data_IF_458367029376
#
_entry.id   IF_458367029376
#
_cell.length_a   1.000
_cell.length_b   1.000
_cell.length_c   1.000
_cell.angle_alpha   90.00
_cell.angle_beta   90.00
_cell.angle_gamma   90.00
#
_symmetry.space_group_name_H-M   'P 1'
#
loop_
_entity.id
_entity.type
_entity.pdbx_description
1 polymer ?
#
# COMPACT_ATOMS: atom_id res chain seq x y z
N UNK A 1 6.59 12.96 33.69
CA UNK A 1 7.26 11.21 34.04
C UNK A 1 5.71 11.19 35.46
N UNK A 2 4.93 9.93 35.63
CA UNK A 2 3.46 10.42 36.33
C UNK A 2 2.28 10.25 35.14
N UNK A 3 2.38 10.49 33.96
CA UNK A 3 1.18 11.30 32.84
C UNK A 3 0.30 10.04 32.37
N UNK A 4 0.45 8.78 33.20
CA UNK A 4 0.03 7.50 32.76
C UNK A 4 -0.28 7.03 33.93
N UNK A 5 -0.20 7.46 34.95
CA UNK A 5 -0.49 6.64 36.62
C UNK A 5 -1.73 6.26 36.58
N UNK A 6 -2.62 7.50 36.64
CA UNK A 6 -4.24 7.45 36.77
C UNK A 6 -5.07 6.94 35.24
N UNK A 7 -4.52 6.19 34.43
CA UNK A 7 -5.34 5.81 33.64
C UNK A 7 -5.05 4.27 34.47
N UNK A 8 -6.11 3.20 34.50
CA UNK A 8 -6.31 2.34 34.71
C UNK A 8 -7.07 1.26 33.38
N UNK A 9 -7.44 1.79 32.51
CA UNK A 9 -8.12 1.13 31.57
C UNK A 9 -7.14 0.98 30.38
N UNK A 10 -7.19 -0.32 29.73
CA UNK A 10 -5.97 -0.93 28.68
C UNK A 10 -6.35 -0.16 27.49
N UNK A 11 -7.77 0.24 26.82
CA UNK A 11 -7.62 0.58 25.65
C UNK A 11 -7.59 2.49 26.06
N UNK A 12 -7.73 2.43 27.50
CA UNK A 12 -7.49 4.28 27.60
C UNK A 12 -5.57 4.61 27.31
N UNK A 13 -5.04 3.54 27.85
CA UNK A 13 -4.00 3.40 27.89
C UNK A 13 -3.08 3.36 26.72
N UNK A 14 -3.64 2.67 25.55
CA UNK A 14 -2.88 2.20 24.49
C UNK A 14 -3.32 3.67 23.53
N UNK A 15 -4.24 4.27 23.86
CA UNK A 15 -4.82 5.65 22.97
C UNK A 15 -3.81 6.11 23.59
N UNK A 16 -3.85 6.69 24.51
CA UNK A 16 -2.88 7.62 25.04
C UNK A 16 -1.25 7.75 24.53
N UNK A 17 -0.27 6.47 24.78
CA UNK A 17 0.73 6.13 24.41
C UNK A 17 0.64 6.28 22.61
N UNK A 18 -0.15 6.16 22.26
CA UNK A 18 -0.53 6.45 20.37
C UNK A 18 -0.26 7.81 20.48
N UNK A 19 -1.15 8.76 20.95
CA UNK A 19 -1.57 10.02 20.64
C UNK A 19 -0.25 10.58 21.13
N UNK A 20 0.63 10.44 22.40
CA UNK A 20 1.80 10.68 22.44
C UNK A 20 3.23 10.51 21.91
N UNK A 21 2.69 9.09 21.16
CA UNK A 21 3.98 8.56 20.20
C UNK A 21 3.71 9.71 18.96
N UNK A 22 2.67 9.72 18.49
CA UNK A 22 2.37 10.35 17.34
C UNK A 22 2.60 12.03 17.50
N UNK A 23 2.63 12.74 18.13
CA UNK A 23 2.96 13.92 19.12
C UNK A 23 4.14 14.17 18.43
N UNK A 24 5.03 13.03 18.83
CA UNK A 24 6.97 13.71 18.91
C UNK A 24 6.91 12.90 17.53
N UNK A 25 6.52 11.61 16.84
CA UNK A 25 7.02 11.51 15.67
C UNK A 25 6.64 11.70 14.19
N UNK A 26 5.32 12.20 14.62
CA UNK A 26 4.47 12.22 13.42
C UNK A 26 3.90 11.98 12.64
N UNK A 27 4.50 10.27 12.73
CA UNK A 27 3.90 8.74 12.12
C UNK A 27 2.62 8.28 12.46
N UNK A 28 1.92 8.45 11.63
CA UNK A 28 0.38 8.19 12.32
C UNK A 28 0.20 6.45 11.98
N UNK A 29 1.43 5.71 11.32
CA UNK A 29 1.69 4.70 11.15
C UNK A 29 2.47 3.81 12.91
N UNK A 30 2.76 4.18 13.23
CA UNK A 30 3.41 4.00 14.75
C UNK A 30 2.07 4.58 16.28
N UNK A 31 1.25 2.83 16.40
CA UNK A 31 0.00 3.12 17.33
C UNK A 31 0.50 1.72 18.29
N UNK A 32 -0.17 1.87 19.28
CA UNK A 32 -0.07 0.76 20.18
C UNK A 32 -1.71 0.34 20.55
N UNK A 33 -2.04 -0.61 20.73
CA UNK A 33 -3.27 -1.37 21.38
C UNK A 33 -3.11 -2.36 22.19
N UNK A 34 -4.16 -2.47 22.78
CA UNK A 34 -4.96 -3.17 23.47
C UNK A 34 -5.23 -4.50 23.52
N UNK A 35 -4.96 -5.31 24.04
CA UNK A 35 -5.68 -6.68 23.48
C UNK A 35 -5.71 -7.38 25.30
N UNK A 36 -6.74 -7.48 25.85
CA UNK A 36 -7.06 -8.48 26.96
C UNK A 36 -6.92 -9.42 27.21
N UNK A 37 -6.75 -10.52 25.49
CA UNK A 37 -6.10 -11.84 25.48
C UNK A 37 -4.52 -11.56 24.74
N UNK A 38 -3.77 -12.68 25.17
CA UNK A 38 -2.49 -12.97 24.51
C UNK A 38 -2.60 -13.36 22.91
N UNK A 39 -2.05 -11.84 22.12
CA UNK A 39 -1.47 -12.62 20.78
C UNK A 39 -0.84 -13.54 20.76
N UNK A 40 -1.18 -14.49 18.94
CA UNK A 40 -0.53 -14.88 18.61
C UNK A 40 1.43 -14.26 18.29
N UNK A 41 2.63 -15.11 18.57
CA UNK A 41 3.52 -14.54 18.27
C UNK A 41 3.55 -14.13 16.75
N UNK A 42 4.24 -13.74 16.50
CA UNK A 42 3.80 -13.36 14.52
C UNK A 42 5.25 -13.27 14.19
N UNK A 43 5.78 -13.29 14.79
CA UNK A 43 7.41 -13.84 14.67
C UNK A 43 7.66 -15.39 14.15
N UNK A 44 6.86 -16.29 15.10
CA UNK A 44 7.26 -17.71 14.54
C UNK A 44 6.04 -18.69 14.17
N UNK A 45 5.03 -17.86 13.59
CA UNK A 45 3.99 -18.36 12.86
C UNK A 45 4.32 -19.42 11.31
N UNK A 46 4.25 -20.36 10.85
CA UNK A 46 4.37 -21.09 10.32
C UNK A 46 3.39 -20.93 9.37
N UNK A 47 3.77 -21.26 7.91
CA UNK A 47 2.29 -21.27 6.92
C UNK A 47 1.89 -22.46 6.99
N UNK A 48 0.19 -21.88 6.93
CA UNK A 48 -0.59 -22.78 6.83
C UNK A 48 -1.43 -22.83 5.97
N UNK A 49 -1.18 -24.13 5.18
CA UNK A 49 -1.95 -24.09 3.73
C UNK A 49 -3.33 -24.01 3.92
N UNK A 50 -4.15 -23.90 4.72
CA UNK A 50 -5.43 -23.22 5.14
C UNK A 50 -5.51 -22.35 5.36
N UNK A 51 -4.86 -21.35 5.52
CA UNK A 51 -5.19 -20.12 5.80
C UNK A 51 -4.56 -19.77 4.40
N UNK A 52 -3.72 -19.95 3.27
CA UNK A 52 -3.81 -19.36 2.43
C UNK A 52 -4.95 -19.53 1.25
N UNK A 53 -5.33 -20.81 1.52
CA UNK A 53 -6.19 -20.81 0.35
C UNK A 53 -7.90 -20.04 1.39
N UNK A 54 -7.54 -19.92 2.23
CA UNK A 54 -8.88 -18.50 2.59
C UNK A 54 -8.53 -17.73 2.21
N UNK A 55 -7.14 -16.62 2.40
CA UNK A 55 -6.92 -15.64 2.50
C UNK A 55 -7.18 -15.41 0.44
N UNK A 56 -6.97 -16.26 -0.27
CA UNK A 56 -7.35 -16.47 -1.74
C UNK A 56 -8.67 -16.06 -2.00
N UNK A 57 -9.37 -16.67 -0.76
CA UNK A 57 -10.88 -16.81 -1.38
C UNK A 57 -11.58 -15.81 -0.99
N UNK A 58 -10.94 -14.58 0.14
CA UNK A 58 -11.27 -13.47 0.91
C UNK A 58 -10.77 -12.18 -0.28
N UNK A 59 -9.24 -12.71 -0.86
CA UNK A 59 -9.20 -11.75 -1.91
C UNK A 59 -9.53 -11.32 -3.25
N UNK A 60 -10.30 -13.24 -3.98
CA UNK A 60 -10.40 -12.84 -4.84
C UNK A 60 -12.65 -12.36 -4.71
N UNK A 61 -13.20 -12.76 -3.57
CA UNK A 61 -14.09 -12.07 -3.40
C UNK A 61 -14.45 -10.65 -3.51
N UNK A 62 -13.33 -10.02 -3.06
CA UNK A 62 -13.01 -8.68 -3.19
C UNK A 62 -12.23 -8.21 -4.11
N UNK A 63 -11.78 -8.41 -5.06
CA UNK A 63 -11.50 -8.21 -6.65
C UNK A 63 -10.07 -8.03 -6.46
N UNK A 64 -9.37 -8.60 -5.63
CA UNK A 64 -7.94 -7.92 -4.87
C UNK A 64 -8.23 -6.50 -4.67
N UNK A 65 -9.11 -5.97 -4.33
CA UNK A 65 -9.27 -4.30 -4.15
C UNK A 65 -9.48 -3.76 -5.65
N UNK A 66 -9.60 -4.14 -6.39
CA UNK A 66 -10.00 -3.57 -7.85
C UNK A 66 -11.32 -3.14 -7.91
N UNK A 67 -11.72 -2.08 -7.95
CA UNK A 67 -13.35 -1.48 -7.64
C UNK A 67 -13.76 -1.49 -9.33
N UNK A 68 -13.18 -0.52 -10.21
CA UNK A 68 -12.83 -0.21 -11.42
C UNK A 68 -12.46 0.07 -12.36
N UNK A 69 -12.23 -0.59 -13.40
CA UNK A 69 -11.57 -0.12 -14.63
C UNK A 69 -12.77 0.08 -15.48
N UNK A 70 -11.95 1.70 -16.09
CA UNK A 70 -13.26 2.16 -17.16
C UNK A 70 -12.25 3.29 -18.18
N UNK A 71 -13.07 3.27 -19.26
CA UNK A 71 -12.24 4.13 -20.60
C UNK A 71 -13.40 5.57 -20.23
N UNK A 72 -13.26 6.84 -19.76
CA UNK A 72 -13.97 7.96 -20.01
C UNK A 72 -13.94 8.66 -21.36
N UNK A 73 -15.02 9.47 -21.41
CA UNK A 73 -14.86 10.92 -22.48
C UNK A 73 -13.08 11.02 -23.09
N UNK A 74 -12.84 10.93 -24.35
CA UNK A 74 -11.57 11.48 -24.46
C UNK A 74 -10.68 9.85 -24.07
N UNK A 75 -11.00 8.81 -24.35
CA UNK A 75 -10.18 7.68 -24.33
C UNK A 75 -8.90 7.81 -23.17
N UNK A 76 -9.12 8.15 -21.55
CA UNK A 76 -8.68 8.22 -20.36
C UNK A 76 -9.15 7.09 -19.77
N UNK A 77 -8.25 6.23 -19.12
CA UNK A 77 -8.09 4.98 -18.71
C UNK A 77 -8.62 5.97 -17.22
N UNK A 78 -9.17 5.31 -16.13
CA UNK A 78 -9.75 4.81 -15.08
C UNK A 78 -9.51 3.71 -14.49
N UNK A 79 -8.64 3.96 -13.36
CA UNK A 79 -8.79 2.71 -12.42
C UNK A 79 -8.43 2.99 -10.88
N UNK A 80 -9.51 2.50 -10.54
CA UNK A 80 -10.37 2.58 -8.71
C UNK A 80 -9.55 1.38 -7.64
N UNK A 81 -8.58 1.07 -7.01
CA UNK A 81 -8.80 -0.26 -6.18
C UNK A 81 -8.21 0.57 -4.98
N UNK A 82 -8.43 0.08 -3.74
CA UNK A 82 -8.62 0.32 -2.26
C UNK A 82 -7.47 -0.66 -1.55
N UNK A 83 -6.65 -1.22 -1.91
CA UNK A 83 -5.55 -1.12 -1.26
C UNK A 83 -4.33 -2.34 -2.26
N UNK A 84 -3.08 -2.36 -2.02
CA UNK A 84 -2.42 -3.38 -2.82
C UNK A 84 -1.80 -4.82 -2.17
N UNK A 85 -2.98 -5.59 -3.02
CA UNK A 85 -3.13 -7.28 -2.63
C UNK A 85 -1.71 -7.95 -3.00
N UNK A 86 -1.18 -9.19 -2.28
CA UNK A 86 0.08 -9.44 -2.57
C UNK A 86 0.05 -9.76 -4.08
N UNK A 87 0.76 -9.99 -5.32
CA UNK A 87 0.88 -10.19 -6.26
C UNK A 87 0.70 -11.90 -6.73
N UNK A 88 1.06 -12.65 -5.91
CA UNK A 88 1.28 -14.05 -5.99
C UNK A 88 -0.50 -14.85 -6.11
N UNK A 89 -1.60 -13.76 -5.10
CA UNK A 89 -2.57 -14.03 -5.81
C UNK A 89 -3.42 -13.15 -7.03
N UNK A 90 -3.05 -11.87 -6.67
CA UNK A 90 -3.20 -10.86 -7.37
C UNK A 90 -2.95 -10.25 -8.54
N UNK A 91 -2.33 -11.06 -9.13
CA UNK A 91 -1.47 -10.65 -10.10
C UNK A 91 -1.94 -10.36 -11.35
N UNK A 92 -3.01 -11.89 -11.45
CA UNK A 92 -3.91 -11.90 -12.94
C UNK A 92 -5.13 -10.96 -12.65
N UNK A 93 -5.47 -10.08 -11.62
CA UNK A 93 -6.25 -9.11 -11.57
C UNK A 93 -5.51 -7.95 -12.05
N UNK A 94 -4.80 -7.33 -11.65
CA UNK A 94 -3.83 -6.31 -12.36
C UNK A 94 -3.74 -6.10 -13.68
N UNK A 95 -2.86 -7.71 -14.32
CA UNK A 95 -2.98 -7.76 -15.78
C UNK A 95 -3.90 -7.71 -16.69
N UNK A 96 -5.42 -8.15 -15.58
CA UNK A 96 -6.45 -7.86 -16.78
C UNK A 96 -7.23 -6.64 -16.79
N UNK A 97 -6.63 -5.43 -15.54
CA UNK A 97 -7.22 -4.27 -15.74
C UNK A 97 -6.19 -3.79 -16.62
N UNK A 98 -5.19 -4.31 -16.11
CA UNK A 98 -4.18 -3.05 -17.46
C UNK A 98 -3.92 -3.27 -18.75
N UNK A 99 -4.41 -4.44 -19.28
CA UNK A 99 -4.52 -4.99 -20.52
C UNK A 99 -6.00 -4.47 -21.06
N UNK A 100 -6.96 -4.08 -20.37
CA UNK A 100 -8.38 -3.70 -20.66
C UNK A 100 -8.07 -2.20 -20.76
N UNK A 101 -7.20 -1.29 -20.18
CA UNK A 101 -6.41 0.12 -20.20
C UNK A 101 -5.21 0.43 -21.16
N UNK A 102 -5.14 -0.78 -22.03
CA UNK A 102 -4.13 -1.09 -22.83
C UNK A 102 -3.35 -0.14 -23.79
N UNK A 103 -4.61 0.87 -24.47
CA UNK A 103 -4.67 1.46 -25.56
C UNK A 103 -5.33 2.90 -24.98
N UNK A 104 -5.00 3.10 -23.84
CA UNK A 104 -5.56 4.45 -23.50
C UNK A 104 -4.80 5.33 -23.66
N UNK A 105 -5.37 7.31 -23.85
CA UNK A 105 -4.41 8.43 -24.10
C UNK A 105 -4.11 8.67 -22.62
N UNK A 106 -4.07 8.32 -21.93
CA UNK A 106 -3.79 8.98 -20.75
C UNK A 106 -3.86 7.87 -19.46
N UNK A 107 -3.93 7.95 -18.33
CA UNK A 107 -4.53 6.76 -17.29
C UNK A 107 -4.11 7.75 -15.61
N UNK A 108 -5.48 7.42 -15.27
CA UNK A 108 -5.62 7.70 -13.62
C UNK A 108 -6.40 6.73 -12.88
N UNK A 109 -4.82 6.74 -12.02
CA UNK A 109 -5.03 5.85 -10.79
C UNK A 109 -6.19 6.76 -9.48
N UNK A 110 -6.97 6.39 -9.13
CA UNK A 110 -7.59 7.11 -8.19
C UNK A 110 -7.28 5.72 -6.59
N UNK A 111 -6.74 6.68 -5.85
CA UNK A 111 -6.40 6.21 -4.05
C UNK A 111 -7.16 7.15 -3.25
N UNK A 112 -8.53 7.60 -3.80
CA UNK A 112 -8.63 8.30 -2.88
C UNK A 112 -9.00 7.41 -1.29
N UNK A 113 -9.25 6.28 -1.71
CA UNK A 113 -10.00 5.48 -0.52
C UNK A 113 -8.80 4.10 -0.41
N UNK A 114 -7.62 4.08 -0.86
CA UNK A 114 -6.34 3.50 -0.86
C UNK A 114 -5.66 3.43 0.50
N UNK A 115 -5.73 1.98 1.08
CA UNK A 115 -5.08 1.94 2.56
C UNK A 115 -3.93 1.57 2.49
N UNK A 116 -3.44 1.45 1.23
CA UNK A 116 -1.59 0.85 1.15
C UNK A 116 -1.62 -0.56 0.75
N UNK A 117 -0.74 -1.70 1.63
CA UNK A 117 -0.42 -2.86 1.11
C UNK A 117 1.20 -3.21 0.46
N UNK A 118 1.17 -4.17 0.05
CA UNK A 118 1.87 -4.80 -0.59
C UNK A 118 3.46 -4.18 -1.66
N UNK A 119 4.62 -4.14 -0.86
CA UNK A 119 5.15 -3.29 -2.01
C UNK A 119 5.52 -3.52 -3.38
N UNK A 120 5.32 -5.12 -3.08
CA UNK A 120 5.72 -6.29 -4.79
C UNK A 120 4.52 -5.62 -5.59
N UNK A 121 3.44 -5.15 -5.33
CA UNK A 121 2.27 -5.07 -6.27
C UNK A 121 2.28 -3.47 -6.41
N UNK A 122 3.11 -2.97 -5.22
CA UNK A 122 3.28 -1.30 -6.22
C UNK A 122 4.29 -1.17 -7.41
N UNK A 123 5.53 -2.33 -7.34
CA UNK A 123 6.54 -2.10 -8.33
C UNK A 123 5.51 -3.08 -9.17
N UNK A 124 4.85 -3.99 -9.50
CA UNK A 124 4.13 -4.49 -10.59
C UNK A 124 3.52 -3.46 -11.43
N UNK A 125 2.44 -2.62 -10.25
CA UNK A 125 1.66 -1.35 -10.80
C UNK A 125 2.84 -0.76 -11.87
N UNK A 126 3.67 -0.25 -10.93
CA UNK A 126 4.45 0.95 -11.49
C UNK A 126 5.52 0.49 -12.83
N UNK A 127 5.25 -1.01 -13.17
CA UNK A 127 6.37 -1.42 -13.97
C UNK A 127 5.53 -1.42 -15.36
N UNK A 128 3.83 -1.06 -15.37
CA UNK A 128 3.64 -0.64 -16.51
C UNK A 128 3.96 1.01 -16.67
N UNK A 129 4.29 1.60 -16.20
CA UNK A 129 4.94 3.11 -16.65
C UNK A 129 5.92 3.64 -16.76
N UNK A 130 6.78 2.57 -17.06
CA UNK A 130 8.21 2.70 -16.72
C UNK A 130 8.65 1.81 -18.28
N UNK A 131 9.58 2.22 -19.19
CA UNK A 131 10.40 1.66 -20.48
C UNK A 131 11.57 0.96 -19.56
N UNK A 132 11.93 1.82 -18.93
CA UNK A 132 13.56 0.98 -18.38
C UNK A 132 13.26 0.39 -17.11
N UNK A 133 14.27 -0.28 -16.27
CA UNK A 133 13.94 -0.55 -15.10
C UNK A 133 14.68 0.80 -14.06
N UNK A 134 13.52 0.49 -13.36
CA UNK A 134 13.45 2.11 -12.53
C UNK A 134 13.80 1.83 -11.43
N UNK A 135 14.66 2.35 -10.58
CA UNK A 135 14.45 2.54 -8.91
C UNK A 135 13.37 2.68 -8.65
N UNK A 136 12.18 2.34 -7.50
CA UNK A 136 11.21 2.69 -6.89
C UNK A 136 11.37 3.55 -5.66
N UNK A 137 12.07 2.43 -5.08
CA UNK A 137 12.15 3.28 -3.04
C UNK A 137 13.10 1.90 -2.65
N UNK A 138 13.78 2.09 -1.35
CA UNK A 138 14.66 1.10 -0.20
C UNK A 138 13.48 1.27 0.74
N UNK A 139 13.57 -0.10 1.45
CA UNK A 139 12.48 -0.55 2.96
C UNK A 139 13.54 -0.72 3.51
N UNK A 140 14.08 0.08 4.22
CA UNK A 140 15.58 -0.40 5.76
C UNK A 140 14.45 -0.82 6.97
N UNK A 141 14.81 -2.16 7.58
CA UNK A 141 14.49 -2.41 8.34
C UNK A 141 15.32 -2.61 9.32
N UNK A 142 15.13 -1.91 10.41
CA UNK A 142 15.59 -1.59 11.61
C UNK A 142 16.55 -3.13 12.61
N UNK A 143 15.23 -3.75 12.45
CA UNK A 143 15.61 -5.12 13.23
C UNK A 143 16.56 -5.93 11.92
N UNK A 144 17.60 -6.43 12.16
CA UNK A 144 18.94 -7.16 11.34
C UNK A 144 19.14 -6.58 10.75
N UNK A 145 19.16 -5.02 10.71
CA UNK A 145 20.05 -4.18 9.73
C UNK A 145 19.81 -4.77 7.95
N UNK A 146 18.74 -4.82 7.88
CA UNK A 146 18.30 -5.15 6.27
C UNK A 146 17.86 -3.74 5.13
N UNK A 147 18.21 -3.76 4.16
CA UNK A 147 17.54 -3.07 3.32
C UNK A 147 17.26 -3.40 2.07
N UNK A 148 15.90 -4.14 1.53
CA UNK A 148 15.28 -4.13 0.24
C UNK A 148 14.96 -3.04 -0.32
N UNK A 149 15.59 -3.35 -1.89
CA UNK A 149 15.17 -2.61 -2.84
C UNK A 149 14.10 -2.90 -3.91
N UNK A 150 13.20 -2.10 -3.92
CA UNK A 150 12.25 -2.19 -4.98
C UNK A 150 12.36 -1.51 -6.23
N UNK A 151 12.22 -2.10 -7.26
CA UNK A 151 12.48 -1.84 -8.57
C UNK A 151 11.48 -2.51 -9.44
N UNK A 152 10.93 -1.43 -10.89
CA UNK A 152 9.82 -1.49 -12.01
C UNK A 152 10.78 -2.72 -12.45
N UNK A 153 9.64 -3.65 -12.81
CA UNK A 153 9.90 -5.19 -14.11
C UNK A 153 10.13 -5.17 -15.25
N UNK A 154 11.65 -5.80 -15.30
CA UNK A 154 11.81 -5.91 -16.85
C UNK A 154 11.16 -6.83 -17.49
N UNK A 155 9.74 -7.07 -17.58
CA UNK A 155 8.72 -7.06 -18.25
C UNK A 155 7.20 -7.48 -17.56
N UNK A 156 6.27 -6.81 -18.19
CA UNK A 156 4.87 -7.23 -17.55
C UNK A 156 3.90 -7.45 -18.75
N UNK A 157 3.03 -8.51 -18.36
CA UNK A 157 2.30 -9.44 -19.43
C UNK A 157 1.17 -8.03 -19.89
N UNK A 158 1.56 -7.83 -21.24
CA UNK A 158 0.43 -6.65 -21.82
C UNK A 158 1.80 -5.54 -22.61
N UNK A 159 0.82 -4.62 -22.47
CA UNK A 159 1.26 -3.54 -22.83
C UNK A 159 1.80 -2.07 -22.02
N UNK A 160 3.09 -1.88 -21.96
CA UNK A 160 2.96 -0.26 -21.02
C UNK A 160 2.05 0.64 -21.67
N UNK A 161 2.33 1.58 -20.57
CA UNK A 161 1.64 2.92 -21.10
C UNK A 161 2.91 4.11 -20.24
N UNK A 162 4.38 3.49 -20.98
CA UNK A 162 5.66 4.14 -20.16
C UNK A 162 5.64 6.21 -21.08
N UNK A 163 5.05 5.98 -21.74
CA UNK A 163 5.04 7.41 -22.79
C UNK A 163 3.70 8.38 -22.08
N UNK A 164 2.75 8.11 -21.99
CA UNK A 164 1.54 8.32 -21.35
C UNK A 164 1.29 8.95 -20.11
N UNK A 165 0.57 10.30 -20.15
CA UNK A 165 -0.11 10.34 -19.44
C UNK A 165 -0.65 9.64 -18.07
N UNK A 166 0.36 10.41 -16.79
CA UNK A 166 0.01 9.15 -15.46
C UNK A 166 -0.71 10.25 -14.45
N UNK A 167 -1.72 10.30 -14.02
CA UNK A 167 -2.30 10.97 -12.72
C UNK A 167 -2.84 10.03 -11.79
N UNK A 168 -2.52 10.74 -10.49
CA UNK A 168 -2.85 9.89 -8.89
C UNK A 168 -3.77 11.31 -8.20
N UNK A 169 -4.94 10.05 -8.29
CA UNK A 169 -6.22 11.03 -7.16
C UNK A 169 -5.19 10.38 -5.79
N UNK A 170 -5.75 11.29 -4.87
CA UNK A 170 -4.85 11.08 -3.10
C UNK A 170 -6.09 11.89 -2.24
N UNK A 171 -6.78 11.33 -1.38
CA UNK A 171 -7.35 11.98 -0.07
C UNK A 171 -6.48 11.79 0.97
N UNK A 172 -6.76 12.54 2.33
CA UNK A 172 -6.64 11.95 3.38
C UNK A 172 -6.97 10.86 3.84
N UNK A 173 -7.50 9.61 3.30
CA UNK A 173 -7.84 8.62 3.53
C UNK A 173 -6.40 7.70 2.63
N UNK A 174 -5.69 8.71 1.91
CA UNK A 174 -4.97 7.46 1.33
C UNK A 174 -3.60 7.56 2.07
N UNK A 175 -3.29 6.00 2.12
CA UNK A 175 -2.43 5.52 3.27
C UNK A 175 -1.22 4.62 3.09
N UNK A 176 -0.32 4.19 3.38
CA UNK A 176 0.70 3.51 4.03
C UNK A 176 1.26 3.04 1.97
N UNK A 177 0.76 2.02 1.53
CA UNK A 177 1.23 1.60 0.20
C UNK A 177 1.01 2.13 -0.46
N UNK A 178 -0.09 3.21 -0.83
CA UNK A 178 -1.03 4.68 -1.30
C UNK A 178 -0.22 5.52 -1.13
N UNK A 179 0.23 5.69 -0.36
CA UNK A 179 1.46 6.90 -0.51
C UNK A 179 2.90 6.56 -1.20
N UNK A 180 3.27 4.98 -0.72
CA UNK A 180 4.63 4.23 -1.87
C UNK A 180 3.98 4.76 -2.35
N UNK A 181 3.54 4.56 -3.48
CA UNK A 181 3.15 4.20 -4.68
C UNK A 181 2.89 5.65 -5.40
N UNK A 182 2.08 6.48 -4.77
CA UNK A 182 2.03 8.17 -4.81
C UNK A 182 3.53 8.98 -4.97
N UNK A 183 3.85 8.51 -4.09
CA UNK A 183 5.50 9.19 -3.42
C UNK A 183 6.33 8.40 -4.70
N UNK A 184 6.78 7.73 -4.95
CA UNK A 184 7.71 7.11 -6.07
C UNK A 184 7.35 7.37 -7.55
N UNK A 185 5.77 8.12 -8.00
CA UNK A 185 5.54 8.26 -9.05
C UNK A 185 5.59 10.02 -8.91
N UNK A 186 5.73 10.62 -8.03
CA UNK A 186 6.26 11.85 -8.21
C UNK A 186 7.30 11.97 -8.13
N UNK A 187 8.29 11.74 -7.37
CA UNK A 187 9.38 12.04 -7.18
C UNK A 187 10.43 11.53 -8.23
N UNK A 188 9.83 10.21 -9.27
CA UNK A 188 9.98 10.11 -10.15
C UNK A 188 9.80 10.72 -11.39
N UNK A 189 8.75 12.06 -11.36
CA UNK A 189 8.37 12.47 -12.23
C UNK A 189 7.57 11.96 -13.30
N UNK A 190 7.06 11.06 -12.66
CA UNK A 190 6.46 9.98 -13.63
C UNK A 190 4.96 10.62 -13.62
N UNK A 191 4.21 10.58 -12.40
CA UNK A 191 2.48 11.35 -12.54
C UNK A 191 2.83 12.42 -11.79
N UNK A 192 1.42 13.01 -12.27
CA UNK A 192 1.04 14.25 -11.59
C UNK A 192 -0.25 13.73 -10.87
N UNK A 193 0.21 14.24 -9.64
CA UNK A 193 -0.79 14.22 -8.04
C UNK A 193 -1.48 15.40 -7.87
N UNK A 194 -2.73 14.44 -7.81
CA UNK A 194 -3.91 15.86 -7.79
C UNK A 194 -5.00 15.32 -6.62
N UNK A 195 -5.04 15.90 -5.80
CA UNK A 195 -6.15 16.20 -4.54
C UNK A 195 -5.73 16.21 -3.18
N UNK A 196 -5.78 15.85 -2.19
CA UNK A 196 -5.45 16.11 -0.63
C UNK A 196 -3.88 15.86 -0.39
N UNK A 197 -3.76 16.08 0.73
CA UNK A 197 -2.49 15.51 1.59
C UNK A 197 -2.78 14.36 2.19
N UNK A 198 -1.98 13.56 1.96
CA UNK A 198 -2.54 11.70 2.21
C UNK A 198 -1.92 11.75 4.03
N UNK A 199 -2.47 10.79 4.51
CA UNK A 199 -2.61 10.37 5.70
C UNK A 199 -1.32 10.24 6.74
N UNK A 200 -0.34 9.53 6.05
CA UNK A 200 0.98 10.22 6.65
C UNK A 200 1.46 8.67 7.44
N UNK A 201 1.25 7.81 6.54
CA UNK A 201 1.46 6.61 7.21
C UNK A 201 2.57 5.54 6.50
N UNK A 202 3.68 6.56 5.31
CA UNK A 202 4.01 5.48 4.45
C UNK A 202 5.75 5.26 4.95
N UNK A 203 5.82 5.11 6.06
CA UNK A 203 6.81 3.94 7.10
C UNK A 203 6.82 2.33 7.08
N UNK A 204 6.99 1.22 6.61
CA UNK A 204 6.74 -0.05 7.27
C UNK A 204 6.64 -0.05 8.52
N UNK A 205 5.06 -1.14 9.04
CA UNK A 205 5.12 -1.00 9.92
C UNK A 205 5.22 -2.76 10.11
N UNK A 206 5.65 -3.01 11.52
CA UNK A 206 5.03 -4.87 12.11
C UNK A 206 4.43 -4.57 13.49
N UNK A 207 3.04 -5.62 13.95
CA UNK A 207 3.14 -5.73 15.03
C UNK A 207 4.20 -6.58 15.97
N UNK A 208 4.03 -5.75 17.23
CA UNK A 208 4.95 -6.70 18.15
C UNK A 208 4.50 -6.72 19.25
N UNK A 209 4.63 -7.99 19.98
CA UNK A 209 3.81 -7.85 21.20
C UNK A 209 4.60 -7.28 22.30
N UNK A 210 4.28 -6.45 23.26
CA UNK A 210 4.97 -5.97 24.24
C UNK A 210 4.40 -7.10 25.29
N UNK A 211 5.57 -7.78 26.24
CA UNK A 211 5.59 -8.73 27.32
C UNK A 211 5.63 -7.86 28.68
#
# INVERSE_FOLDING_TARGET
KGDYDAISDGDDFAKRLTDDFQAISHDKHLSVMFSPAALPDFDNQKPDPNREAEERKQMERVNCGFKKAEILEGNIGYLKFDFFAGPGICGPTVVAAMNFLANVDAIIFDLRENGGGDPKMIAFISSYLFAERTHLNDLWTRKGDVTDQYWTDPYVPGKRLDGKPAFVLTSKNTFSGGEEFTNNLKVLKRATIVGETTGGGAHPVRGHRIT
#
